data_IF_477379349645
#
_entry.id   IF_477379349645
#
_cell.length_a   1.000
_cell.length_b   1.000
_cell.length_c   1.000
_cell.angle_alpha   90.00
_cell.angle_beta   90.00
_cell.angle_gamma   90.00
#
_symmetry.space_group_name_H-M   'P 1'
#
loop_
_entity.id
_entity.type
_entity.pdbx_description
1 polymer ?
#
# COMPACT_ATOMS: atom_id res chain seq x y z
N UNK A 1 -29.43 1.65 -13.64
CA UNK A 1 -30.02 0.65 -12.43
C UNK A 1 -29.17 0.04 -11.50
N UNK A 2 -28.57 0.52 -10.89
CA UNK A 2 -27.66 0.54 -9.53
C UNK A 2 -28.04 -1.15 -9.20
N UNK A 3 -27.64 -2.21 -9.60
CA UNK A 3 -28.12 -3.46 -9.06
C UNK A 3 -27.83 -3.28 -7.39
N UNK A 4 -28.63 -3.24 -6.69
CA UNK A 4 -28.08 -3.59 -5.14
C UNK A 4 -27.67 -4.30 -4.55
N UNK A 5 -26.57 -5.32 -5.18
CA UNK A 5 -26.15 -6.44 -4.24
C UNK A 5 -25.81 -6.02 -2.49
N UNK A 6 -26.27 -7.18 -2.35
CA UNK A 6 -25.58 -6.91 -0.89
C UNK A 6 -24.20 -6.81 -0.41
N UNK A 7 -23.47 -5.79 -0.02
CA UNK A 7 -22.12 -5.54 0.87
C UNK A 7 -21.51 -6.55 1.76
N UNK A 8 -21.08 -8.13 1.31
CA UNK A 8 -20.47 -8.87 2.30
C UNK A 8 -19.24 -8.96 2.41
N UNK A 9 -18.18 -9.80 3.20
CA UNK A 9 -16.99 -9.56 3.09
C UNK A 9 -16.78 -10.71 1.76
N UNK A 10 -17.73 -11.32 1.03
CA UNK A 10 -16.95 -12.06 0.01
C UNK A 10 -17.62 -11.75 -1.05
N UNK A 11 -19.19 -10.96 -1.10
CA UNK A 11 -19.85 -10.45 -2.21
C UNK A 11 -19.78 -8.62 -2.49
N UNK A 12 -20.19 -8.10 -3.95
CA UNK A 12 -20.19 -6.98 -3.91
C UNK A 12 -18.79 -6.36 -4.58
N UNK A 13 -18.27 -5.23 -4.22
CA UNK A 13 -17.40 -4.29 -4.72
C UNK A 13 -15.86 -4.67 -4.03
N UNK A 14 -14.85 -4.64 -4.72
CA UNK A 14 -14.06 -4.94 -4.29
C UNK A 14 -12.61 -3.85 -4.71
N UNK A 15 -11.96 -3.69 -4.12
CA UNK A 15 -10.71 -2.99 -4.32
C UNK A 15 -9.57 -3.88 -4.90
N UNK A 16 -8.73 -3.51 -6.66
CA UNK A 16 -7.58 -4.17 -6.98
C UNK A 16 -6.59 -3.62 -7.18
N UNK A 17 -5.51 -4.04 -6.23
CA UNK A 17 -4.09 -3.00 -6.20
C UNK A 17 -3.24 -4.09 -7.32
N UNK A 18 -2.55 -3.83 -8.36
CA UNK A 18 -1.55 -4.20 -9.12
C UNK A 18 -0.09 -3.55 -9.44
N UNK A 19 0.65 -3.85 -8.74
CA UNK A 19 2.18 -3.78 -8.92
C UNK A 19 2.68 -4.06 -10.27
N UNK A 20 2.99 -3.32 -11.31
CA UNK A 20 3.96 -3.80 -12.38
C UNK A 20 5.55 -3.14 -12.28
N UNK A 21 5.96 -3.90 -12.68
CA UNK A 21 7.43 -4.04 -12.47
C UNK A 21 7.98 -2.71 -14.06
N UNK A 22 8.28 -1.52 -14.05
CA UNK A 22 8.66 -0.57 -15.16
C UNK A 22 9.32 -1.21 -16.06
N UNK A 23 10.10 -1.70 -15.83
CA UNK A 23 11.74 -2.41 -16.90
C UNK A 23 11.04 -3.75 -18.05
N UNK A 24 10.15 -4.20 -16.96
CA UNK A 24 9.58 -5.78 -17.50
C UNK A 24 8.16 -5.89 -17.91
N UNK A 25 7.88 -4.55 -17.53
CA UNK A 25 6.40 -4.93 -17.47
C UNK A 25 5.07 -5.65 -17.16
N UNK A 26 6.33 -6.46 -16.23
CA UNK A 26 5.72 -7.84 -15.68
C UNK A 26 4.74 -7.34 -14.41
N UNK A 27 3.57 -7.89 -14.24
CA UNK A 27 2.94 -7.88 -12.65
C UNK A 27 3.48 -8.60 -11.40
N UNK A 28 4.59 -7.92 -11.24
CA UNK A 28 5.06 -8.15 -9.86
C UNK A 28 4.10 -8.63 -8.67
N UNK A 29 2.92 -8.00 -8.40
CA UNK A 29 1.98 -8.40 -7.02
C UNK A 29 0.79 -8.07 -7.72
N UNK A 30 -0.43 -8.40 -7.07
CA UNK A 30 -1.15 -8.32 -6.91
C UNK A 30 -2.18 -8.91 -5.51
N UNK A 31 -3.26 -7.61 -5.46
CA UNK A 31 -3.89 -7.48 -4.18
C UNK A 31 -5.27 -7.64 -4.27
N UNK A 32 -6.69 -8.32 -3.74
CA UNK A 32 -7.89 -7.96 -3.79
C UNK A 32 -8.22 -7.67 -2.48
N UNK A 33 -8.83 -7.15 -2.17
CA UNK A 33 -9.31 -6.65 -0.87
C UNK A 33 -11.15 -5.76 -0.25
N UNK A 34 -11.40 -5.50 0.20
CA UNK A 34 -12.76 -4.33 0.53
C UNK A 34 -12.23 -3.45 0.62
N UNK A 35 -11.21 -2.32 1.04
CA UNK A 35 -10.19 -1.62 1.00
C UNK A 35 -9.21 -1.34 -0.14
N UNK A 36 -8.71 -0.07 -0.38
CA UNK A 36 -7.68 0.23 -0.98
C UNK A 36 -5.88 -0.22 -0.38
N UNK A 37 -6.55 -0.10 1.00
CA UNK A 37 -5.12 -0.20 2.06
C UNK A 37 -5.46 -1.30 1.92
N UNK A 38 -6.13 -2.13 2.39
CA UNK A 38 -5.97 -4.37 2.64
C UNK A 38 -5.59 -4.50 1.19
N UNK A 39 -5.99 -4.00 0.14
CA UNK A 39 -5.56 -4.47 -1.33
C UNK A 39 -4.29 -4.45 -1.99
N UNK A 40 -3.87 -3.31 -1.25
CA UNK A 40 -2.38 -3.01 -1.44
C UNK A 40 -1.30 -3.55 -0.47
N UNK A 41 -1.96 -3.29 0.75
CA UNK A 41 -1.11 -4.47 1.63
C UNK A 41 -0.91 -5.59 1.35
N UNK A 42 -1.57 -6.44 0.73
CA UNK A 42 -1.56 -7.82 -0.12
C UNK A 42 -0.10 -7.63 -1.07
N UNK A 43 -0.46 -6.47 -1.82
CA UNK A 43 0.61 -6.50 -3.02
C UNK A 43 2.03 -6.39 -2.28
N UNK A 44 2.35 -5.53 -1.10
CA UNK A 44 3.44 -5.16 -0.58
C UNK A 44 3.88 -6.57 0.44
N UNK A 45 3.06 -6.89 1.17
CA UNK A 45 3.20 -8.33 1.92
C UNK A 45 4.44 -9.54 0.73
N UNK A 46 3.84 -9.37 -0.81
CA UNK A 46 3.92 -10.24 -2.13
C UNK A 46 5.27 -9.51 -1.91
N UNK A 47 5.56 -8.40 -2.08
CA UNK A 47 6.74 -7.61 -2.93
C UNK A 47 8.09 -7.88 -1.67
N UNK A 48 7.07 -7.97 0.11
CA UNK A 48 8.56 -8.49 0.50
C UNK A 48 8.86 -9.58 0.80
N UNK A 49 7.92 -10.40 0.59
CA UNK A 49 8.67 -12.06 0.25
C UNK A 49 9.61 -12.31 -0.75
N UNK A 50 8.93 -11.05 -2.27
CA UNK A 50 9.56 -11.93 -3.15
C UNK A 50 10.56 -11.41 -3.83
N UNK A 51 11.31 -10.47 -3.52
CA UNK A 51 12.53 -9.25 -3.77
C UNK A 51 12.90 -8.62 -3.46
N UNK A 52 11.81 -8.04 -2.46
CA UNK A 52 11.68 -6.61 -1.51
C UNK A 52 11.72 -6.67 0.04
N UNK A 53 12.61 -7.49 0.44
CA UNK A 53 12.02 -7.89 1.80
C UNK A 53 12.49 -6.59 2.99
N UNK A 54 13.83 -5.35 2.97
CA UNK A 54 14.01 -4.88 3.57
C UNK A 54 13.38 -3.35 3.32
N UNK A 55 13.21 -3.21 2.18
CA UNK A 55 12.19 -1.82 1.87
C UNK A 55 11.16 -1.82 0.47
N UNK A 56 10.27 -1.25 0.46
CA UNK A 56 9.71 -1.08 -0.33
C UNK A 56 10.32 -0.69 -1.59
N UNK A 57 10.39 -1.22 -3.01
CA UNK A 57 10.73 -0.29 -4.24
C UNK A 57 9.88 0.85 -4.28
N UNK A 58 11.14 1.89 -5.23
CA UNK A 58 10.49 3.30 -5.57
C UNK A 58 9.01 3.04 -6.38
N UNK A 59 7.80 3.60 -5.82
CA UNK A 59 6.64 3.40 -6.36
C UNK A 59 5.86 4.49 -6.58
N UNK A 60 5.07 4.57 -7.86
CA UNK A 60 4.36 5.60 -8.26
C UNK A 60 2.59 4.97 -8.34
N UNK A 61 1.88 5.72 -7.83
CA UNK A 61 0.24 5.59 -7.88
C UNK A 61 -0.46 6.84 -8.25
N UNK A 62 -1.68 6.47 -8.63
CA UNK A 62 -2.75 7.06 -9.03
C UNK A 62 -3.93 7.00 -7.57
N UNK A 63 -3.32 6.42 -6.85
CA UNK A 63 -4.42 6.20 -6.00
C UNK A 63 -5.25 6.98 -4.72
N UNK A 64 -5.96 6.77 -3.90
CA UNK A 64 -6.36 7.49 -2.77
C UNK A 64 -6.08 7.88 -1.45
N UNK A 65 -5.06 7.49 -1.41
CA UNK A 65 -4.21 7.38 0.24
C UNK A 65 -3.71 6.02 0.57
N UNK A 66 -4.16 4.99 0.28
CA UNK A 66 -4.52 3.81 0.93
C UNK A 66 -2.99 3.10 0.83
N UNK A 67 -2.70 3.24 -0.16
CA UNK A 67 -1.72 2.70 -0.63
C UNK A 67 -0.37 3.22 0.20
N UNK A 68 -0.27 4.13 0.80
CA UNK A 68 0.69 4.98 1.63
C UNK A 68 0.36 4.30 3.06
N UNK A 69 -0.62 4.30 3.85
CA UNK A 69 -0.80 3.73 4.76
C UNK A 69 -0.24 2.11 4.75
N UNK A 70 -0.74 1.62 3.50
CA UNK A 70 -0.29 0.07 3.75
C UNK A 70 1.04 -0.39 3.38
N UNK A 71 1.94 0.78 2.97
CA UNK A 71 3.36 0.92 2.64
C UNK A 71 4.20 0.85 4.04
N UNK A 72 3.41 1.71 4.97
CA UNK A 72 4.05 1.82 6.46
C UNK A 72 3.87 0.92 7.08
N UNK A 73 2.57 0.43 7.28
CA UNK A 73 2.40 -0.63 7.71
C UNK A 73 3.17 -1.81 7.56
N UNK A 74 3.16 -2.22 6.46
CA UNK A 74 3.86 -3.44 6.00
C UNK A 74 5.61 -3.33 5.87
N UNK A 75 6.39 -2.09 6.02
CA UNK A 75 7.36 -2.02 6.09
C UNK A 75 7.94 -0.89 6.85
N UNK A 76 6.89 -0.14 7.48
CA UNK A 76 7.57 0.79 8.66
C UNK A 76 8.07 0.54 10.18
N UNK A 77 8.89 1.44 10.26
CA UNK A 77 9.50 0.39 11.42
C UNK A 77 8.89 1.93 13.08
N UNK A 78 8.40 0.87 13.85
CA UNK A 78 8.53 2.06 14.91
C UNK A 78 10.17 2.37 15.48
N UNK A 79 10.19 3.70 15.44
CA UNK A 79 11.85 4.31 15.79
C UNK A 79 12.04 4.20 17.40
N UNK A 80 13.61 4.26 17.10
CA UNK A 80 13.71 3.95 18.63
C UNK A 80 13.75 4.90 19.82
N UNK A 81 13.41 4.60 20.78
CA UNK A 81 13.36 5.65 21.83
C UNK A 81 13.96 6.38 22.32
N UNK A 82 13.90 7.78 22.11
CA UNK A 82 15.27 8.80 22.26
C UNK A 82 15.04 8.98 23.61
N UNK A 83 14.71 8.96 24.59
CA UNK A 83 14.21 9.41 25.95
C UNK A 83 13.83 10.73 26.41
N UNK A 84 12.99 11.35 25.98
CA UNK A 84 11.91 12.25 26.54
C UNK A 84 10.69 11.98 26.33
N UNK A 85 9.70 12.13 26.99
CA UNK A 85 8.17 11.59 26.78
C UNK A 85 7.85 9.98 26.88
N UNK A 86 6.54 10.28 26.06
CA UNK A 86 5.82 8.59 25.88
C UNK A 86 6.82 8.28 24.46
N UNK A 87 7.23 6.79 24.37
CA UNK A 87 7.98 6.26 23.77
C UNK A 87 6.59 6.29 22.37
N UNK A 88 7.58 6.39 21.06
CA UNK A 88 7.20 5.91 19.22
C UNK A 88 6.05 4.72 19.69
N UNK A 89 5.08 4.55 19.71
CA UNK A 89 4.23 3.14 19.03
C UNK A 89 3.97 3.17 17.59
N UNK A 90 3.65 3.88 16.79
CA UNK A 90 3.69 3.94 15.27
C UNK A 90 4.43 3.52 14.46
N UNK A 91 4.61 3.14 13.65
CA UNK A 91 5.25 2.78 12.19
C UNK A 91 5.59 4.05 11.79
N UNK A 92 7.06 4.51 11.65
CA UNK A 92 7.21 5.20 10.52
C UNK A 92 7.66 5.05 8.97
N UNK A 93 7.86 5.91 8.25
CA UNK A 93 8.54 5.62 7.00
C UNK A 93 10.35 6.02 7.32
N UNK A 94 10.79 4.95 6.32
CA UNK A 94 12.45 5.34 6.12
C UNK A 94 12.62 6.38 5.63
N UNK A 95 13.78 6.98 5.70
CA UNK A 95 14.27 8.63 4.55
C UNK A 95 14.24 8.08 3.27
N UNK A 96 14.76 6.60 3.33
CA UNK A 96 15.00 6.74 1.30
C UNK A 96 14.17 6.06 0.54
N UNK A 97 13.03 5.91 1.43
CA UNK A 97 11.63 5.44 0.28
C UNK A 97 10.80 6.85 -0.60
N UNK A 98 10.56 6.10 -1.76
CA UNK A 98 10.48 7.38 -2.51
C UNK A 98 9.16 6.43 -2.95
N UNK A 99 8.02 7.38 -2.17
CA UNK A 99 6.38 6.93 -2.83
C UNK A 99 5.53 8.38 -4.04
N UNK A 100 5.51 8.34 -5.17
CA UNK A 100 4.78 9.12 -5.54
C UNK A 100 3.60 8.97 -6.09
N UNK A 101 2.44 10.02 -5.50
CA UNK A 101 1.07 9.58 -5.77
C UNK A 101 0.50 11.04 -7.28
N UNK A 102 0.06 10.96 -8.18
CA UNK A 102 -0.56 11.23 -9.44
C UNK A 102 -1.50 11.48 -9.06
N UNK A 103 -1.67 12.84 -8.69
CA UNK A 103 -3.49 13.29 -8.51
C UNK A 103 -3.47 14.38 -9.82
N UNK A 104 -5.00 13.56 -10.56
CA UNK A 104 -5.28 14.58 -11.76
C UNK A 104 -6.57 14.88 -11.59
N UNK A 105 -5.65 16.69 -11.72
CA UNK A 105 -7.09 17.85 -11.22
C UNK A 105 -7.63 18.11 -12.78
N UNK A 106 -9.00 18.14 -12.81
CA UNK A 106 -9.47 18.24 -14.09
C UNK A 106 -10.57 19.91 -13.31
N UNK A 107 -10.01 20.75 -14.39
CA UNK A 107 -10.81 22.19 -14.25
C UNK A 107 -11.64 22.22 -15.37
#
# INVERSE_FOLDING_TARGET
MKKSYEETAESGQFWRSTMIDMDTRLRAARGIAKTETEASGQVFATLKERGHPEAPPPTVSDGWGGIREAMVDIYGQVPDYSGCGRPPTQKQPQTRWQYLQVVKQRQ
#
